data_IF_059187959924
#
_entry.id   IF_059187959924
#
_cell.length_a   1.000
_cell.length_b   1.000
_cell.length_c   1.000
_cell.angle_alpha   90.00
_cell.angle_beta   90.00
_cell.angle_gamma   90.00
#
_symmetry.space_group_name_H-M   'P 1'
#
loop_
_entity.id
_entity.type
_entity.pdbx_description
1 polymer ?
#
# COMPACT_ATOMS: atom_id res chain seq x y z
N UNK A 1 -7.71 -0.50 12.20
CA UNK A 1 -6.80 -0.36 11.48
C UNK A 1 -7.36 -0.96 9.35
N UNK A 2 -7.00 -0.25 8.81
CA UNK A 2 -7.52 -1.64 7.60
C UNK A 2 -7.27 -2.75 7.64
N UNK A 3 -8.24 -3.51 7.36
CA UNK A 3 -8.35 -4.80 7.29
C UNK A 3 -9.09 -5.68 8.82
N UNK A 4 -8.94 -4.84 10.02
CA UNK A 4 -9.44 -5.20 10.97
C UNK A 4 -11.29 -5.04 10.57
N UNK A 5 -11.43 -5.83 11.33
CA UNK A 5 -13.47 -6.18 11.71
C UNK A 5 -13.79 -5.37 12.73
N UNK A 6 -15.28 -4.38 12.92
CA UNK A 6 -15.69 -3.89 13.57
C UNK A 6 -17.25 -4.48 13.60
N UNK A 7 -17.50 -5.51 14.99
CA UNK A 7 -18.83 -5.66 15.16
C UNK A 7 -19.28 -4.52 16.12
N UNK A 8 -20.46 -3.76 14.81
CA UNK A 8 -21.12 -3.05 15.43
C UNK A 8 -22.83 -3.43 15.52
N UNK A 9 -23.82 -3.04 16.65
CA UNK A 9 -24.64 -3.26 17.13
C UNK A 9 -25.61 -1.69 17.46
N UNK A 10 -26.67 -2.36 16.28
CA UNK A 10 -27.40 -0.69 16.57
C UNK A 10 -29.03 -1.10 17.39
N UNK A 11 -29.57 -0.76 18.29
CA UNK A 11 -30.45 -1.40 18.83
C UNK A 11 -31.72 -1.22 18.44
N UNK A 12 -31.96 -0.03 17.59
CA UNK A 12 -32.64 0.45 17.03
C UNK A 12 -33.18 0.04 15.39
N UNK A 13 -32.16 -0.87 14.93
CA UNK A 13 -31.79 -1.25 13.59
C UNK A 13 -31.25 -2.73 13.50
N UNK A 14 -31.87 -3.55 14.17
CA UNK A 14 -31.16 -4.99 13.91
C UNK A 14 -30.61 -5.46 12.55
N UNK A 15 -30.87 -5.01 11.63
CA UNK A 15 -30.41 -5.35 10.08
C UNK A 15 -28.92 -4.49 9.79
N UNK A 16 -28.82 -3.35 10.70
CA UNK A 16 -27.64 -2.91 10.58
C UNK A 16 -26.36 -3.25 11.54
N UNK A 17 -26.59 -4.37 12.29
CA UNK A 17 -26.04 -5.28 13.39
C UNK A 17 -25.16 -6.19 12.62
N UNK A 18 -24.13 -6.20 12.13
CA UNK A 18 -23.13 -6.97 11.67
C UNK A 18 -21.72 -6.51 11.71
N UNK A 19 -21.28 -7.40 11.73
CA UNK A 19 -19.21 -7.28 11.29
C UNK A 19 -19.15 -6.68 9.95
N UNK A 20 -18.48 -5.35 10.20
CA UNK A 20 -17.94 -4.63 8.89
C UNK A 20 -16.70 -4.84 9.13
N UNK A 21 -16.12 -4.97 7.77
CA UNK A 21 -14.76 -4.56 7.48
C UNK A 21 -13.67 -3.87 6.99
N UNK A 22 -13.27 -2.91 7.74
CA UNK A 22 -12.32 -2.06 7.70
C UNK A 22 -12.00 -1.96 6.19
N UNK A 23 -12.47 -1.23 5.37
CA UNK A 23 -11.30 -1.22 4.11
C UNK A 23 -10.36 -0.69 4.19
N UNK A 24 -9.52 -0.81 2.77
CA UNK A 24 -7.89 -0.25 2.83
C UNK A 24 -8.27 1.23 3.23
N UNK A 25 -8.78 2.11 2.39
CA UNK A 25 -9.07 3.20 2.62
C UNK A 25 -9.12 3.70 4.40
N UNK A 26 -9.66 3.02 4.80
CA UNK A 26 -9.78 2.91 6.12
C UNK A 26 -11.10 3.61 6.54
N UNK A 27 -12.43 3.19 5.77
CA UNK A 27 -13.68 3.38 6.05
C UNK A 27 -14.60 1.68 5.94
N UNK A 28 -15.75 2.27 6.29
CA UNK A 28 -16.45 0.86 6.74
C UNK A 28 -17.85 1.29 5.82
N UNK A 29 -18.35 0.08 5.21
CA UNK A 29 -19.70 0.65 4.22
C UNK A 29 -20.65 0.02 5.40
N UNK A 30 -21.33 1.02 5.61
CA UNK A 30 -22.65 0.78 6.69
C UNK A 30 -23.81 1.17 5.60
N UNK A 31 -24.40 -0.27 5.37
CA UNK A 31 -26.35 0.66 4.30
C UNK A 31 -26.21 1.13 5.15
N UNK A 32 -27.49 1.88 3.74
CA UNK A 32 -28.14 2.99 4.02
C UNK A 32 -27.21 4.04 4.28
N UNK A 33 -26.15 4.60 5.15
CA UNK A 33 -25.35 5.41 5.60
C UNK A 33 -23.57 5.90 4.78
N UNK A 34 -23.81 4.31 4.11
CA UNK A 34 -22.42 4.65 2.84
C UNK A 34 -21.64 4.67 3.55
N UNK A 35 -20.12 5.08 3.22
CA UNK A 35 -18.78 4.89 3.64
C UNK A 35 -18.49 5.77 4.61
N UNK A 36 -18.41 5.30 5.72
CA UNK A 36 -17.78 6.02 6.86
C UNK A 36 -16.07 6.14 7.47
N UNK A 37 -15.49 6.95 7.27
CA UNK A 37 -14.27 6.83 7.37
C UNK A 37 -14.17 6.61 9.39
N UNK A 38 -13.66 5.37 9.67
CA UNK A 38 -13.13 5.08 11.14
C UNK A 38 -11.40 5.06 10.89
N UNK A 39 -11.10 4.73 10.18
CA UNK A 39 -9.44 4.96 10.81
C UNK A 39 -8.45 6.05 11.55
N UNK A 40 -7.95 5.56 12.72
CA UNK A 40 -7.56 6.68 13.64
C UNK A 40 -8.81 6.82 14.24
N UNK A 41 -9.66 6.18 14.67
CA UNK A 41 -11.02 6.84 16.01
C UNK A 41 -10.80 5.65 16.25
N UNK A 42 -11.32 5.42 18.07
CA UNK A 42 -11.18 4.73 18.79
C UNK A 42 -13.03 4.26 18.59
N UNK A 43 -13.06 2.69 19.18
CA UNK A 43 -13.99 1.91 18.74
C UNK A 43 -15.32 3.41 19.38
N UNK A 44 -15.10 4.03 20.73
CA UNK A 44 -16.17 4.86 21.07
C UNK A 44 -16.01 6.33 19.81
N UNK A 45 -15.41 6.55 18.91
CA UNK A 45 -15.18 7.35 18.03
C UNK A 45 -16.26 6.92 17.14
N UNK A 46 -15.83 5.91 16.79
CA UNK A 46 -16.27 4.89 15.64
C UNK A 46 -18.38 5.39 16.26
N UNK A 47 -18.63 4.46 17.06
CA UNK A 47 -20.04 4.50 17.72
C UNK A 47 -20.61 6.33 17.57
N UNK A 48 -19.88 7.17 18.29
CA UNK A 48 -20.20 8.44 18.37
C UNK A 48 -20.44 9.14 17.07
N UNK A 49 -19.67 8.69 15.71
CA UNK A 49 -19.59 8.97 14.31
C UNK A 49 -20.79 8.52 14.13
N UNK A 50 -21.17 7.27 14.43
CA UNK A 50 -22.71 6.74 13.23
C UNK A 50 -23.86 6.89 14.72
N UNK A 51 -23.92 6.87 15.55
CA UNK A 51 -24.65 7.78 16.13
C UNK A 51 -24.88 8.86 15.66
N UNK A 52 -24.48 9.94 15.10
CA UNK A 52 -24.74 10.95 14.60
C UNK A 52 -25.14 11.24 13.50
N UNK A 53 -24.83 9.98 12.67
CA UNK A 53 -24.97 9.87 11.22
C UNK A 53 -26.50 9.26 11.16
N UNK A 54 -26.79 8.63 11.97
CA UNK A 54 -27.95 7.64 12.06
C UNK A 54 -29.37 8.78 12.61
N UNK A 55 -29.06 9.55 13.76
CA UNK A 55 -29.68 10.59 14.21
C UNK A 55 -30.08 11.56 13.16
N UNK A 56 -29.19 11.85 11.91
CA UNK A 56 -29.89 13.05 11.09
C UNK A 56 -30.51 12.90 10.25
N UNK A 57 -31.13 11.64 10.08
CA UNK A 57 -31.85 10.90 8.70
C UNK A 57 -32.90 9.45 9.04
N UNK A 58 -32.54 8.80 10.43
CA UNK A 58 -33.27 7.85 10.24
C UNK A 58 -33.97 7.69 11.64
N UNK A 59 -33.34 7.97 12.73
CA UNK A 59 -33.75 7.72 13.98
C UNK A 59 -33.50 9.16 15.08
N UNK A 60 -34.58 9.71 15.88
CA UNK A 60 -34.23 10.55 16.86
C UNK A 60 -33.04 10.20 17.97
N UNK A 61 -32.99 9.19 18.20
CA UNK A 61 -31.96 8.68 19.32
C UNK A 61 -31.69 7.55 19.07
N UNK A 62 -30.76 7.17 18.84
CA UNK A 62 -29.89 5.66 18.16
C UNK A 62 -28.99 5.24 19.17
N UNK A 63 -28.76 4.29 19.59
CA UNK A 63 -27.88 3.69 20.61
C UNK A 63 -27.31 2.61 19.55
N UNK A 64 -25.95 2.76 19.47
CA UNK A 64 -24.39 2.56 18.98
C UNK A 64 -23.50 1.88 19.84
N UNK A 65 -23.22 0.14 19.68
CA UNK A 65 -22.36 -0.30 20.57
C UNK A 65 -20.90 -0.71 19.51
N UNK A 66 -20.16 -0.19 19.48
CA UNK A 66 -18.90 -0.58 18.60
C UNK A 66 -17.66 -1.50 19.65
N UNK A 67 -17.32 -2.85 18.85
CA UNK A 67 -16.35 -3.77 18.98
C UNK A 67 -15.74 -3.89 18.21
N UNK A 68 -13.98 -4.40 18.33
CA UNK A 68 -13.18 -5.15 17.45
C UNK A 68 -13.24 -6.37 17.12
N UNK A 69 -14.13 -6.91 16.69
CA UNK A 69 -14.00 -8.55 16.51
C UNK A 69 -13.45 -9.39 15.68
N UNK A 70 -12.32 -8.75 14.71
CA UNK A 70 -11.07 -9.21 14.44
C UNK A 70 -10.07 -8.27 14.05
N UNK A 71 -9.43 -8.48 14.86
CA UNK A 71 -7.89 -7.64 14.33
C UNK A 71 -6.85 -8.03 12.97
N UNK A 72 -6.25 -6.81 12.34
CA UNK A 72 -5.70 -7.43 11.14
C UNK A 72 -3.87 -8.36 12.41
N UNK A 73 -3.90 -8.90 11.80
CA UNK A 73 -2.59 -10.01 12.07
C UNK A 73 -1.64 -9.46 11.12
N UNK A 74 -0.49 -9.15 11.32
CA UNK A 74 0.63 -9.45 10.66
C UNK A 74 2.32 -9.50 11.38
N UNK A 75 2.88 -8.61 11.09
CA UNK A 75 4.61 -8.92 11.36
C UNK A 75 4.89 -7.84 11.42
N UNK A 76 6.10 -7.26 12.51
CA UNK A 76 6.78 -5.99 12.34
C UNK A 76 8.07 -6.82 12.01
N UNK A 77 8.65 -6.64 11.15
CA UNK A 77 9.91 -6.47 10.64
C UNK A 77 11.52 -5.36 11.01
N UNK A 78 12.29 -6.24 12.05
CA UNK A 78 13.60 -5.49 12.04
C UNK A 78 14.50 -5.86 11.56
N UNK A 79 15.57 -4.97 10.68
CA UNK A 79 16.74 -5.45 9.80
C UNK A 79 17.77 -4.26 10.29
N UNK A 80 19.03 -4.54 9.84
CA UNK A 80 19.81 -3.36 9.82
C UNK A 80 21.07 -3.78 10.95
N UNK A 81 21.98 -2.71 11.42
CA UNK A 81 22.75 -3.21 12.26
C UNK A 81 21.97 -2.85 14.12
N UNK A 82 21.50 -4.10 13.89
CA UNK A 82 21.05 -5.08 15.19
C UNK A 82 21.84 -6.09 15.25
N UNK A 83 21.60 -6.84 16.61
CA UNK A 83 22.44 -7.66 17.18
C UNK A 83 21.70 -9.26 16.43
N UNK A 84 20.56 -9.02 16.81
CA UNK A 84 19.61 -10.09 15.56
C UNK A 84 18.28 -9.95 14.96
N UNK A 85 18.59 -9.43 13.49
CA UNK A 85 17.65 -9.08 12.69
C UNK A 85 16.05 -10.13 12.79
N UNK A 86 15.46 -9.38 12.78
CA UNK A 86 13.80 -11.00 13.02
C UNK A 86 12.76 -10.49 12.51
N UNK A 87 12.04 -11.22 12.64
CA UNK A 87 10.03 -11.27 12.03
C UNK A 87 9.74 -11.08 13.57
N UNK A 88 8.98 -10.33 13.75
CA UNK A 88 7.81 -10.64 15.19
C UNK A 88 6.71 -10.91 14.61
N UNK A 89 5.94 -11.67 14.70
CA UNK A 89 4.44 -11.89 14.49
C UNK A 89 3.34 -10.82 15.36
N UNK A 90 2.76 -10.32 14.87
CA UNK A 90 1.85 -9.34 15.76
C UNK A 90 0.60 -8.94 15.68
N UNK A 91 -0.21 -9.05 16.61
CA UNK A 91 -2.04 -8.76 16.57
C UNK A 91 -2.03 -7.20 16.11
N UNK A 92 -3.39 -6.44 16.05
CA UNK A 92 -3.57 -5.25 16.08
C UNK A 92 -4.32 -4.60 17.18
N UNK A 93 -4.56 -5.89 18.24
CA UNK A 93 -4.73 -5.83 19.62
C UNK A 93 -3.50 -5.43 20.15
N UNK A 94 -2.50 -5.76 20.16
CA UNK A 94 -1.06 -5.62 20.85
C UNK A 94 -0.26 -4.75 20.78
N UNK A 95 -0.10 -3.77 22.49
CA UNK A 95 0.85 -2.99 22.24
C UNK A 95 2.34 -3.36 22.27
N UNK A 96 2.29 -3.09 21.20
CA UNK A 96 4.02 -3.30 21.29
C UNK A 96 5.16 -1.99 20.36
N UNK A 97 6.19 -1.66 21.29
CA UNK A 97 7.03 -0.27 21.18
C UNK A 97 8.40 -0.85 20.44
N UNK A 98 8.77 0.10 19.67
CA UNK A 98 10.52 0.17 19.09
C UNK A 98 11.37 -0.77 20.10
N UNK A 99 11.30 -0.07 21.17
CA UNK A 99 12.31 -0.52 22.21
C UNK A 99 11.89 -1.73 22.80
N UNK A 100 10.75 -2.18 22.65
CA UNK A 100 10.84 -3.56 22.76
C UNK A 100 11.40 -4.40 21.85
N UNK A 101 10.83 -4.31 20.73
CA UNK A 101 11.24 -5.25 19.63
C UNK A 101 12.87 -4.65 19.20
N UNK A 102 13.58 -4.05 19.88
CA UNK A 102 15.51 -3.66 19.89
C UNK A 102 15.60 -4.56 20.94
N UNK A 103 14.96 -4.66 22.60
CA UNK A 103 15.54 -6.11 22.81
C UNK A 103 15.26 -6.62 23.03
N UNK A 104 14.67 -7.37 22.31
CA UNK A 104 14.44 -8.38 21.95
C UNK A 104 15.23 -9.16 20.69
N UNK A 105 15.35 -8.08 19.84
CA UNK A 105 16.65 -8.36 19.23
C UNK A 105 17.84 -8.52 19.52
N UNK A 106 18.51 -8.09 20.88
CA UNK A 106 20.06 -7.95 21.27
C UNK A 106 20.37 -6.76 21.39
N UNK A 107 19.58 -5.97 20.86
CA UNK A 107 20.06 -4.24 20.87
C UNK A 107 20.74 -4.17 19.39
N UNK A 108 20.90 -2.65 19.31
CA UNK A 108 21.87 -2.24 18.26
C UNK A 108 23.71 -2.66 17.95
N UNK A 109 23.75 -2.75 16.82
CA UNK A 109 25.40 -2.90 17.15
C UNK A 109 26.55 -1.74 17.17
N UNK A 110 27.57 -1.89 17.29
CA UNK A 110 28.78 -0.59 17.19
C UNK A 110 28.58 -0.04 16.25
N UNK A 111 28.27 -0.67 15.23
CA UNK A 111 27.74 0.25 13.93
C UNK A 111 26.79 1.08 13.44
N UNK A 112 26.15 1.03 14.54
CA UNK A 112 24.38 1.68 14.08
C UNK A 112 24.42 2.98 14.09
N UNK A 113 23.99 3.54 13.63
CA UNK A 113 23.81 4.65 13.74
C UNK A 113 21.75 4.99 14.20
N UNK A 114 22.21 5.19 15.66
CA UNK A 114 21.07 4.96 16.56
C UNK A 114 20.09 6.06 16.16
N UNK A 115 20.88 7.22 15.78
CA UNK A 115 20.49 8.52 15.93
C UNK A 115 19.39 8.87 14.40
N UNK A 116 19.04 7.99 13.90
CA UNK A 116 18.32 7.93 12.74
C UNK A 116 17.67 6.74 12.37
N UNK A 117 16.93 5.81 13.64
CA UNK A 117 16.22 4.23 13.22
C UNK A 117 14.63 4.84 12.20
N UNK A 118 14.84 3.95 11.12
CA UNK A 118 13.58 4.21 10.29
C UNK A 118 12.50 3.39 10.51
N UNK A 119 11.33 3.93 10.71
CA UNK A 119 10.20 3.07 10.59
C UNK A 119 9.15 3.51 9.30
N UNK A 120 8.74 2.25 8.79
CA UNK A 120 8.47 2.46 7.33
C UNK A 120 7.20 1.57 8.08
N UNK A 121 6.27 2.87 7.67
CA UNK A 121 4.85 2.25 7.96
C UNK A 121 4.14 3.11 6.91
N UNK A 122 2.86 2.27 7.09
CA UNK A 122 1.77 2.63 5.97
C UNK A 122 0.78 3.87 5.97
N UNK A 123 0.90 4.50 5.23
CA UNK A 123 -0.06 5.48 5.64
C UNK A 123 -1.81 5.13 5.51
N UNK A 124 -2.13 5.82 6.18
CA UNK A 124 -3.96 5.73 6.31
C UNK A 124 -4.61 5.88 4.72
N UNK A 125 -5.35 5.69 4.10
CA UNK A 125 -6.22 5.80 2.55
C UNK A 125 -5.74 5.36 1.36
N UNK A 126 -5.41 4.26 2.03
CA UNK A 126 -5.08 3.43 0.90
C UNK A 126 -4.28 3.30 -0.21
N UNK A 127 -3.75 4.58 -0.22
CA UNK A 127 -2.37 4.54 -0.92
C UNK A 127 -1.43 3.68 -0.50
N UNK A 128 -0.94 3.28 -1.86
CA UNK A 128 0.40 2.12 -1.68
C UNK A 128 1.73 2.93 -0.93
N UNK A 129 2.00 4.13 -0.06
CA UNK A 129 2.85 4.61 0.38
C UNK A 129 3.03 4.35 1.81
N UNK A 130 4.46 4.09 1.76
CA UNK A 130 4.67 4.89 3.54
C UNK A 130 5.26 5.86 3.73
N UNK A 131 5.26 6.21 5.11
CA UNK A 131 5.24 7.43 5.55
C UNK A 131 6.97 6.49 6.17
N UNK A 132 8.42 7.43 6.34
CA UNK A 132 8.97 6.92 7.07
C UNK A 132 9.08 8.02 8.26
N UNK A 133 8.98 7.29 9.22
CA UNK A 133 9.02 8.19 10.92
C UNK A 133 10.60 7.94 11.26
N UNK A 134 10.96 8.64 11.84
CA UNK A 134 12.95 8.95 12.28
C UNK A 134 12.69 8.77 13.71
N UNK A 135 13.30 8.21 14.27
CA UNK A 135 13.50 7.55 15.76
C UNK A 135 14.99 7.76 15.99
N UNK A 136 15.44 8.94 16.71
CA UNK A 136 16.57 8.69 17.49
C UNK A 136 16.74 8.27 19.19
N UNK A 137 17.15 6.72 18.50
CA UNK A 137 17.42 5.84 20.06
C UNK A 137 18.11 5.97 20.59
N UNK A 138 19.38 6.25 20.02
CA UNK A 138 20.49 6.82 21.20
C UNK A 138 20.10 7.67 21.97
N UNK A 139 19.33 9.23 21.61
CA UNK A 139 19.14 9.80 22.34
C UNK A 139 18.07 9.35 23.92
N UNK A 140 17.17 8.85 23.13
CA UNK A 140 16.42 7.99 24.35
C UNK A 140 17.02 6.97 25.31
N UNK A 141 17.95 6.51 25.17
CA UNK A 141 18.65 5.60 25.54
C UNK A 141 19.67 6.04 26.53
N UNK A 142 20.58 7.46 26.12
CA UNK A 142 21.36 8.30 27.04
C UNK A 142 20.51 8.94 27.84
N UNK A 143 19.51 9.07 27.55
CA UNK A 143 18.63 10.08 28.47
C UNK A 143 17.48 9.40 29.57
N UNK A 144 17.60 8.48 29.13
CA UNK A 144 16.34 7.72 29.61
C UNK A 144 14.69 7.94 29.22
N UNK A 145 14.94 8.42 28.13
CA UNK A 145 13.44 9.03 28.09
C UNK A 145 13.07 8.37 26.77
N UNK A 146 12.02 8.32 27.31
CA UNK A 146 11.22 6.92 26.23
C UNK A 146 9.64 7.89 25.83
N UNK A 147 9.85 9.09 25.79
CA UNK A 147 8.35 9.82 25.39
C UNK A 147 7.99 9.85 24.00
N UNK A 148 9.23 9.93 23.28
CA UNK A 148 9.59 9.37 21.44
C UNK A 148 9.50 8.37 21.31
N UNK A 149 9.33 7.34 22.05
CA UNK A 149 9.21 5.63 21.62
C UNK A 149 7.66 5.21 20.74
N UNK A 150 8.46 4.86 20.14
CA UNK A 150 6.88 4.51 18.81
C UNK A 150 6.36 3.35 19.01
N UNK A 151 5.29 3.16 19.36
CA UNK A 151 3.92 2.08 19.01
C UNK A 151 4.23 1.95 17.68
N UNK A 152 4.52 0.40 17.70
CA UNK A 152 4.67 -0.17 16.39
C UNK A 152 3.24 -1.15 15.70
N UNK A 153 3.07 -1.02 14.51
CA UNK A 153 1.95 -1.64 13.78
C UNK A 153 2.39 -3.06 13.30
N UNK A 154 0.74 -3.97 12.77
CA UNK A 154 1.40 -5.13 11.91
C UNK A 154 1.59 -4.49 10.78
N UNK A 155 2.82 -5.09 10.03
CA UNK A 155 3.36 -4.46 8.88
C UNK A 155 4.30 -3.22 8.56
N UNK A 156 4.79 -3.18 10.12
CA UNK A 156 5.70 -1.94 9.96
C UNK A 156 6.76 -2.43 9.40
N UNK A 157 7.99 -1.60 9.55
CA UNK A 157 9.25 -2.19 9.08
C UNK A 157 10.27 -1.40 9.74
N UNK A 158 11.16 -1.94 10.64
CA UNK A 158 12.12 -0.66 10.90
C UNK A 158 13.63 -1.02 10.32
N UNK A 159 14.45 0.07 9.94
CA UNK A 159 15.71 -0.28 9.72
C UNK A 159 16.64 0.76 10.43
N UNK A 160 17.47 0.12 10.78
CA UNK A 160 18.51 0.74 11.72
C UNK A 160 19.77 0.93 10.86
N UNK A 161 20.78 2.37 9.95
CA UNK A 161 21.18 1.94 9.49
C UNK A 161 22.51 2.32 9.80
N UNK A 162 23.96 1.86 9.25
CA UNK A 162 25.20 2.14 9.71
C UNK A 162 25.66 3.56 9.92
N UNK A 163 26.45 4.16 11.15
CA UNK A 163 26.99 5.52 11.09
C UNK A 163 27.37 5.41 9.48
N UNK A 164 27.27 6.97 9.52
CA UNK A 164 28.11 7.63 8.20
C UNK A 164 29.41 7.96 8.37
N UNK A 165 30.45 7.31 7.60
CA UNK A 165 31.74 7.72 7.61
C UNK A 165 32.17 6.08 7.40
N UNK A 166 31.01 4.88 8.14
CA UNK A 166 30.99 3.87 7.69
C UNK A 166 31.50 3.62 5.75
N UNK A 167 32.85 3.24 5.37
CA UNK A 167 32.41 2.95 3.91
C UNK A 167 31.70 1.66 3.61
N UNK A 168 30.33 2.08 2.67
CA UNK A 168 29.69 0.92 2.46
C UNK A 168 29.02 0.06 3.56
N UNK A 169 27.89 0.08 3.58
CA UNK A 169 27.38 -1.23 3.42
C UNK A 169 27.45 -1.71 1.82
N UNK A 170 28.52 -2.60 1.63
CA UNK A 170 28.08 -3.69 1.02
C UNK A 170 27.39 -4.50 0.52
N UNK A 171 25.87 -3.93 0.90
CA UNK A 171 25.13 -4.93 1.13
C UNK A 171 23.57 -3.66 0.20
N UNK A 172 22.95 -4.97 -0.17
CA UNK A 172 21.48 -4.41 -0.38
C UNK A 172 20.59 -5.49 0.17
N UNK A 173 19.12 -4.52 0.46
CA UNK A 173 18.25 -5.19 0.90
C UNK A 173 17.36 -6.15 -0.13
N UNK A 174 16.90 -7.44 0.03
CA UNK A 174 15.95 -8.07 -0.67
C UNK A 174 14.37 -8.32 0.35
N UNK A 175 13.51 -7.85 0.06
CA UNK A 175 12.58 -7.77 0.98
C UNK A 175 11.01 -8.15 0.32
N UNK A 176 10.60 -9.22 0.77
CA UNK A 176 9.20 -10.05 0.75
C UNK A 176 9.67 -11.54 0.37
N UNK A 177 8.77 -12.07 -1.20
CA UNK A 177 8.63 -13.30 -1.29
C UNK A 177 10.37 -13.75 -1.99
N UNK A 178 10.88 -13.61 -0.99
CA UNK A 178 12.57 -13.83 -2.19
C UNK A 178 12.74 -15.32 -0.79
N UNK A 179 13.20 -16.34 -1.63
CA UNK A 179 13.94 -17.34 -0.34
C UNK A 179 14.73 -16.92 0.51
N UNK A 180 15.48 -16.67 0.55
CA UNK A 180 16.08 -15.78 1.77
C UNK A 180 16.15 -14.36 1.44
N UNK A 181 15.11 -13.72 2.28
CA UNK A 181 14.89 -12.41 2.74
C UNK A 181 15.59 -11.67 3.34
N UNK A 182 16.12 -10.90 3.41
CA UNK A 182 16.77 -10.17 4.32
C UNK A 182 18.38 -9.39 3.18
N UNK A 183 19.12 -8.66 4.27
CA UNK A 183 20.30 -8.22 3.80
C UNK A 183 21.29 -9.36 2.64
N UNK A 184 21.96 -8.70 1.56
CA UNK A 184 22.69 -9.07 1.12
C UNK A 184 24.04 -9.22 0.77
N UNK A 185 25.33 -9.08 0.61
CA UNK A 185 26.36 -8.72 -0.01
C UNK A 185 26.43 -7.77 -1.38
N UNK A 186 26.22 -6.60 -1.87
CA UNK A 186 26.74 -5.89 -2.94
C UNK A 186 28.21 -5.56 -3.14
N UNK A 187 28.03 -6.26 -4.44
CA UNK A 187 29.69 -6.60 -5.57
C UNK A 187 29.70 -4.97 -6.39
N UNK A 188 30.44 -4.56 -6.09
CA UNK A 188 30.78 -3.46 -7.14
C UNK A 188 30.02 -4.00 -8.97
N UNK A 189 29.41 -3.36 -9.34
CA UNK A 189 28.72 -3.58 -10.52
C UNK A 189 27.86 -4.77 -10.71
N UNK A 190 27.11 -4.79 -9.25
CA UNK A 190 25.77 -6.01 -9.62
C UNK A 190 24.83 -5.66 -9.80
N UNK A 191 24.21 -6.15 -10.55
CA UNK A 191 22.45 -5.95 -11.23
C UNK A 191 21.80 -7.03 -10.60
N UNK A 192 19.95 -6.47 -10.90
CA UNK A 192 19.26 -6.75 -10.60
C UNK A 192 19.17 -8.89 -9.89
N UNK A 193 19.93 -9.17 -11.59
CA UNK A 193 19.69 -10.60 -11.32
C UNK A 193 20.66 -11.55 -10.65
N UNK A 194 22.17 -11.07 -10.25
CA UNK A 194 23.00 -10.77 -9.60
C UNK A 194 22.11 -10.99 -8.44
N UNK A 195 21.42 -9.93 -7.53
CA UNK A 195 20.85 -9.60 -6.86
C UNK A 195 19.32 -10.77 -6.22
N UNK A 196 18.71 -11.23 -6.75
CA UNK A 196 17.50 -11.95 -6.91
C UNK A 196 18.67 -13.11 -6.33
N UNK A 197 19.47 -13.99 -7.29
CA UNK A 197 20.13 -14.93 -7.11
C UNK A 197 20.98 -14.94 -5.50
N UNK A 198 21.82 -14.36 -5.41
CA UNK A 198 21.89 -14.02 -4.04
C UNK A 198 20.61 -13.99 -3.26
N UNK A 199 19.64 -13.61 -2.89
CA UNK A 199 18.65 -13.61 -2.28
C UNK A 199 17.75 -14.95 -2.17
N UNK A 200 18.73 -15.99 -2.91
CA UNK A 200 17.72 -17.27 -3.16
C UNK A 200 16.75 -17.13 -4.39
N UNK A 201 16.99 -16.15 -4.84
CA UNK A 201 15.28 -16.58 -6.07
C UNK A 201 14.22 -16.37 -5.23
N UNK A 202 12.98 -15.59 -6.38
CA UNK A 202 12.03 -14.90 -5.96
C UNK A 202 11.10 -16.66 -5.27
N UNK A 203 10.42 -16.65 -4.42
CA UNK A 203 9.32 -18.39 -3.48
C UNK A 203 8.03 -17.60 -4.55
N UNK A 204 7.91 -19.12 -5.14
CA UNK A 204 6.35 -18.97 -5.45
C UNK A 204 5.24 -18.15 -5.66
N UNK A 205 5.13 -18.01 -3.92
CA UNK A 205 4.14 -16.94 -3.44
C UNK A 205 4.70 -15.53 -4.44
N UNK A 206 6.00 -15.09 -4.51
CA UNK A 206 6.07 -13.83 -5.29
C UNK A 206 5.54 -13.22 -6.60
N UNK A 207 4.99 -12.29 -6.41
CA UNK A 207 4.54 -11.31 -7.90
C UNK A 207 5.27 -10.53 -8.72
N UNK A 208 6.06 -11.53 -9.07
CA UNK A 208 7.37 -10.90 -9.87
C UNK A 208 6.76 -9.94 -10.67
N UNK A 209 6.13 -9.23 -11.59
CA UNK A 209 5.46 -8.27 -12.31
C UNK A 209 5.44 -7.06 -11.60
N UNK A 210 5.54 -7.21 -10.14
CA UNK A 210 5.16 -6.15 -9.31
C UNK A 210 6.32 -6.09 -7.98
N UNK A 211 7.93 -6.15 -8.62
CA UNK A 211 8.94 -6.11 -7.69
C UNK A 211 9.13 -4.89 -7.59
N UNK A 212 9.91 -4.05 -7.04
CA UNK A 212 9.92 -2.44 -7.13
C UNK A 212 11.76 -2.56 -6.20
N UNK A 213 12.29 -1.64 -6.39
CA UNK A 213 13.68 -1.27 -6.47
C UNK A 213 13.33 0.40 -5.50
N UNK A 214 13.95 0.07 -4.48
CA UNK A 214 13.65 1.31 -3.93
C UNK A 214 15.07 2.20 -3.30
N UNK A 215 15.80 3.14 -3.61
CA UNK A 215 17.03 3.53 -3.69
C UNK A 215 17.11 4.66 -2.87
N UNK A 216 17.87 4.58 -1.97
CA UNK A 216 17.99 6.26 -1.19
C UNK A 216 18.46 7.32 -2.03
N UNK A 217 17.84 8.37 -1.58
CA UNK A 217 18.04 9.71 -1.80
C UNK A 217 18.85 10.54 -1.27
N UNK A 218 19.75 11.69 -1.92
CA UNK A 218 20.78 12.11 -0.74
C UNK A 218 20.29 12.99 0.60
N UNK A 219 18.54 13.00 0.04
CA UNK A 219 17.73 13.83 1.16
C UNK A 219 17.42 12.75 2.31
N UNK A 220 17.74 11.40 1.84
CA UNK A 220 17.03 10.42 3.00
C UNK A 220 15.85 9.68 2.71
N UNK A 221 15.01 10.22 1.37
CA UNK A 221 14.06 9.83 0.90
C UNK A 221 14.60 8.60 0.12
N UNK A 222 13.23 7.59 -0.22
CA UNK A 222 13.37 6.51 -1.17
C UNK A 222 12.96 6.93 -2.87
N UNK A 223 13.99 6.99 -3.90
CA UNK A 223 13.51 7.14 -5.37
C UNK A 223 12.60 5.30 -5.42
N UNK A 224 11.24 5.08 -6.44
CA UNK A 224 10.84 4.22 -6.10
C UNK A 224 11.31 3.80 -7.67
N UNK A 225 11.49 2.69 -8.01
CA UNK A 225 11.75 2.53 -9.28
C UNK A 225 11.28 1.20 -9.99
N UNK A 226 10.28 0.56 -10.85
CA UNK A 226 9.59 -0.09 -11.17
C UNK A 226 10.13 -1.24 -11.96
N UNK A 227 10.50 -2.28 -11.42
CA UNK A 227 11.02 -3.76 -12.02
C UNK A 227 9.82 -4.59 -12.13
N UNK A 228 10.23 -4.96 -13.15
CA UNK A 228 9.12 -6.71 -13.66
C UNK A 228 10.19 -7.77 -13.95
N UNK A 229 10.26 -8.79 -12.63
CA UNK A 229 10.73 -9.88 -12.77
C UNK A 229 10.19 -10.70 -13.79
N UNK A 230 9.08 -10.79 -13.88
CA UNK A 230 8.81 -11.82 -14.92
C UNK A 230 8.90 -11.48 -15.85
N UNK A 231 9.46 -10.32 -16.64
CA UNK A 231 9.52 -10.35 -17.94
C UNK A 231 11.25 -10.06 -18.09
N UNK A 232 11.79 -9.53 -16.51
CA UNK A 232 13.39 -10.49 -17.07
C UNK A 232 13.65 -11.55 -16.99
N UNK A 233 13.22 -12.75 -15.91
CA UNK A 233 13.44 -14.11 -16.19
C UNK A 233 12.69 -14.79 -16.92
N UNK A 234 11.34 -15.25 -17.34
CA UNK A 234 10.71 -15.34 -17.91
C UNK A 234 11.08 -15.16 -19.49
N UNK A 235 10.94 -13.75 -19.86
CA UNK A 235 11.14 -13.39 -21.35
C UNK A 235 12.46 -12.89 -21.76
N UNK A 236 13.44 -12.62 -20.85
CA UNK A 236 15.22 -12.58 -21.26
C UNK A 236 14.74 -11.10 -21.57
N UNK A 237 13.95 -10.17 -20.98
CA UNK A 237 14.38 -8.85 -21.22
C UNK A 237 15.09 -8.08 -20.50
N UNK A 238 16.57 -8.12 -21.13
CA UNK A 238 17.48 -7.13 -19.95
C UNK A 238 17.24 -5.81 -19.94
N UNK A 239 16.35 -5.25 -20.49
CA UNK A 239 15.99 -3.86 -20.40
C UNK A 239 15.32 -3.89 -18.75
N UNK A 240 15.22 -4.70 -17.99
CA UNK A 240 14.68 -4.74 -16.52
C UNK A 240 16.07 -5.30 -16.03
N UNK A 241 17.12 -5.73 -15.92
CA UNK A 241 18.29 -5.50 -15.58
C UNK A 241 18.78 -4.39 -15.04
N UNK A 242 18.42 -4.02 -14.06
CA UNK A 242 18.38 -2.49 -13.47
C UNK A 242 20.18 -2.78 -12.62
N UNK A 243 21.34 -2.01 -12.94
CA UNK A 243 22.34 -1.98 -12.20
C UNK A 243 21.67 -1.95 -10.19
N UNK A 244 21.97 -2.98 -9.85
CA UNK A 244 22.00 -2.53 -7.75
C UNK A 244 23.30 -1.85 -7.61
N UNK A 245 22.65 -0.63 -6.22
CA UNK A 245 23.90 0.23 -5.37
C UNK A 245 23.42 -0.62 -4.02
N UNK A 246 24.44 0.17 -3.70
CA UNK A 246 25.20 -0.30 -2.22
C UNK A 246 23.66 0.22 -1.45
N UNK A 247 22.74 0.04 -0.57
CA UNK A 247 21.49 0.40 0.27
C UNK A 247 20.09 0.26 -0.67
N UNK A 248 20.18 -0.42 -1.71
CA UNK A 248 18.87 -0.34 -2.52
C UNK A 248 18.29 -1.50 -1.56
N UNK A 249 17.12 -0.71 -1.64
CA UNK A 249 15.72 -2.55 -1.41
C UNK A 249 14.89 -2.91 -2.51
N UNK A 250 15.28 -4.09 -2.66
CA UNK A 250 14.48 -4.73 -3.61
C UNK A 250 13.73 -5.85 -2.83
N UNK A 251 12.31 -5.45 -3.36
CA UNK A 251 10.90 -5.75 -2.50
C UNK A 251 10.42 -6.45 -3.35
N UNK A 252 10.00 -7.65 -3.24
CA UNK A 252 9.01 -8.57 -4.41
C UNK A 252 7.88 -9.03 -3.46
N UNK A 253 6.55 -8.59 -3.62
CA UNK A 253 5.47 -8.48 -2.81
C UNK A 253 5.24 -9.69 -2.98
N UNK A 254 4.33 -10.26 -2.06
CA UNK A 254 3.29 -11.59 -2.37
C UNK A 254 2.08 -11.39 -3.11
N UNK A 255 1.96 -12.45 -3.85
CA UNK A 255 0.22 -12.69 -4.91
C UNK A 255 -0.63 -12.48 -4.21
N UNK A 256 -1.07 -12.83 -2.79
CA UNK A 256 -1.92 -12.34 -2.59
C UNK A 256 -1.80 -11.37 -1.95
N UNK A 257 -1.15 -10.41 -1.64
CA UNK A 257 -0.99 -8.90 -1.42
C UNK A 257 -1.73 -8.44 -2.95
N UNK A 258 -2.80 -7.86 -2.60
CA UNK A 258 -2.98 -7.12 -3.30
C UNK A 258 -2.51 -5.56 -4.04
N UNK A 259 -1.51 -5.54 -4.70
CA UNK A 259 -0.21 -4.53 -4.87
C UNK A 259 -0.56 -3.56 -5.91
N UNK A 260 -1.74 -3.91 -6.72
CA UNK A 260 -1.72 -2.79 -7.49
C UNK A 260 -3.33 -2.04 -6.81
N UNK A 261 -3.95 -0.72 -6.90
CA UNK A 261 -4.89 -0.17 -6.66
C UNK A 261 -6.05 -1.06 -7.41
N UNK A 262 -7.40 0.06 -7.45
CA UNK A 262 -8.45 -0.54 -8.14
C UNK A 262 -9.18 0.38 -8.67
N UNK A 263 -9.65 -0.04 -9.87
CA UNK A 263 -10.49 0.71 -10.61
C UNK A 263 -11.58 0.18 -10.89
N UNK A 264 -12.65 1.05 -10.98
CA UNK A 264 -14.12 0.87 -10.83
C UNK A 264 -14.69 1.37 -12.59
N UNK A 265 -15.46 0.03 -13.12
CA UNK A 265 -15.68 0.49 -14.29
C UNK A 265 -17.10 0.23 -14.47
N UNK A 266 -17.68 1.46 -14.46
CA UNK A 266 -19.51 1.52 -14.60
C UNK A 266 -20.27 2.01 -15.95
N UNK A 267 -21.60 1.59 -16.02
CA UNK A 267 -22.30 1.89 -16.76
C UNK A 267 -21.50 1.18 -18.14
N UNK A 268 -21.74 1.74 -19.55
CA UNK A 268 -21.98 0.70 -20.64
C UNK A 268 -20.77 0.06 -20.72
N UNK A 269 -20.12 -0.92 -20.54
CA UNK A 269 -19.18 -1.66 -20.64
C UNK A 269 -18.93 -3.16 -20.62
N UNK A 270 -18.48 -3.82 -21.59
CA UNK A 270 -18.73 -5.30 -21.09
C UNK A 270 -18.46 -6.17 -19.94
N UNK A 271 -17.98 -5.88 -19.57
CA UNK A 271 -16.81 -6.09 -17.70
C UNK A 271 -17.05 -5.01 -16.98
N UNK A 272 -18.23 -4.38 -16.47
CA UNK A 272 -18.57 -3.75 -15.09
C UNK A 272 -18.22 -4.50 -13.91
N UNK A 273 -17.41 -2.98 -13.06
CA UNK A 273 -16.93 -3.99 -11.69
C UNK A 273 -15.37 -3.33 -11.74
N UNK A 274 -14.87 -3.92 -10.03
CA UNK A 274 -13.24 -3.35 -10.24
C UNK A 274 -12.20 -4.30 -10.83
N UNK A 275 -11.43 -3.88 -11.55
CA UNK A 275 -10.78 -3.78 -11.87
C UNK A 275 -9.20 -3.96 -11.11
N UNK A 276 -8.42 -4.91 -10.86
CA UNK A 276 -6.97 -4.31 -10.37
C UNK A 276 -6.01 -3.96 -11.16
N UNK A 277 -5.51 -2.96 -10.91
CA UNK A 277 -4.53 -2.41 -12.07
C UNK A 277 -3.23 -2.94 -12.00
N UNK A 278 -2.48 -3.21 -12.95
CA UNK A 278 -1.08 -3.59 -13.05
C UNK A 278 -0.24 -2.50 -11.79
N UNK A 279 0.20 -3.21 -10.71
CA UNK A 279 1.04 -2.14 -10.23
C UNK A 279 2.29 -1.63 -10.59
N UNK A 280 2.55 -1.41 -11.55
CA UNK A 280 3.56 -0.79 -12.60
C UNK A 280 2.90 0.27 -12.79
N UNK A 281 1.97 1.26 -12.44
CA UNK A 281 1.63 2.38 -12.42
C UNK A 281 1.28 2.40 -14.09
N UNK A 282 1.42 1.61 -15.03
CA UNK A 282 1.27 1.99 -16.68
C UNK A 282 -0.46 1.64 -16.78
N UNK A 283 -0.91 1.69 -16.44
CA UNK A 283 -2.59 1.30 -16.72
C UNK A 283 -3.32 2.40 -16.81
N UNK A 284 -3.30 2.56 -18.84
CA UNK A 284 -4.08 3.60 -19.03
C UNK A 284 -5.77 3.74 -19.45
N UNK A 285 -6.58 4.66 -19.37
CA UNK A 285 -8.48 4.60 -19.49
C UNK A 285 -8.22 4.10 -20.96
N UNK A 286 -7.77 4.19 -22.41
CA UNK A 286 -7.64 3.62 -23.40
C UNK A 286 -7.11 2.18 -23.59
N UNK A 287 -6.35 2.01 -22.88
CA UNK A 287 -5.53 0.79 -22.95
C UNK A 287 -5.87 -0.75 -21.86
N UNK A 288 -6.56 -0.06 -20.84
CA UNK A 288 -7.74 -0.99 -20.04
C UNK A 288 -8.96 -0.86 -20.45
N UNK A 289 -9.73 -0.03 -21.14
CA UNK A 289 -10.91 -0.52 -21.84
C UNK A 289 -10.69 -1.31 -22.80
N UNK A 290 -9.72 -1.14 -23.92
CA UNK A 290 -9.31 -1.85 -25.18
C UNK A 290 -9.00 -3.63 -24.51
N UNK A 291 -8.33 -3.72 -23.42
CA UNK A 291 -7.88 -5.13 -22.96
C UNK A 291 -8.04 -5.97 -22.17
N UNK A 292 -9.25 -5.02 -21.38
CA UNK A 292 -9.33 -6.01 -19.84
C UNK A 292 -10.89 -5.88 -19.67
N UNK A 293 -11.90 -4.51 -20.02
CA UNK A 293 -12.99 -4.12 -19.64
C UNK A 293 -13.76 -4.19 -20.76
N UNK A 294 -13.32 -4.00 -21.98
CA UNK A 294 -14.64 -3.54 -23.60
C UNK A 294 -15.67 -2.57 -23.27
N UNK A 295 -15.79 -2.45 -24.22
CA UNK A 295 -17.34 -1.11 -24.64
C UNK A 295 -18.19 -2.20 -24.80
N UNK A 296 -19.43 -2.09 -24.22
CA UNK A 296 -20.72 -2.12 -24.80
C UNK A 296 -20.51 -1.26 -26.19
N UNK A 297 -21.93 -2.24 -27.23
CA UNK A 297 -22.34 -1.83 -28.37
C UNK A 297 -22.82 -0.74 -28.44
N UNK A 298 -23.50 -0.09 -27.33
CA UNK A 298 -24.45 1.30 -26.65
C UNK A 298 -22.89 2.31 -26.05
N UNK A 299 -21.85 2.20 -25.97
CA UNK A 299 -21.42 2.76 -25.00
C UNK A 299 -20.47 4.15 -25.37
N UNK A 300 -21.03 5.32 -24.87
CA UNK A 300 -20.60 6.79 -25.53
C UNK A 300 -19.15 6.85 -25.63
N UNK A 301 -18.14 6.45 -26.62
CA UNK A 301 -16.75 6.06 -26.13
C UNK A 301 -16.23 7.91 -26.25
N UNK A 302 -17.15 8.78 -26.75
CA UNK A 302 -16.70 10.24 -26.89
C UNK A 302 -16.16 10.58 -25.46
N UNK A 303 -17.39 10.28 -24.55
CA UNK A 303 -17.73 10.95 -23.46
C UNK A 303 -17.82 10.21 -21.89
N UNK A 304 -16.15 9.70 -21.91
CA UNK A 304 -16.06 8.52 -20.45
C UNK A 304 -15.40 9.70 -19.62
N UNK A 305 -16.15 9.50 -18.55
CA UNK A 305 -15.57 10.54 -17.19
C UNK A 305 -15.29 9.66 -16.57
N UNK A 306 -14.01 10.18 -15.76
CA UNK A 306 -13.20 9.63 -15.06
C UNK A 306 -13.07 10.33 -13.76
N UNK A 307 -13.82 9.67 -12.56
CA UNK A 307 -14.02 10.61 -11.28
C UNK A 307 -12.50 9.97 -10.44
N UNK A 308 -11.47 10.96 -9.95
CA UNK A 308 -10.78 10.93 -9.40
C UNK A 308 -10.78 11.25 -8.15
N UNK A 309 -10.27 10.59 -6.65
CA UNK A 309 -10.14 11.98 -5.62
C UNK A 309 -8.92 12.65 -5.74
N UNK A 310 -9.02 14.04 -5.78
CA UNK A 310 -7.63 14.78 -5.44
C UNK A 310 -7.50 14.69 -3.77
N UNK A 311 -5.92 15.13 -3.31
CA UNK A 311 -5.81 14.75 -2.35
C UNK A 311 -6.21 15.91 -1.22
N UNK A 312 -6.73 16.52 -1.51
CA UNK A 312 -7.41 17.75 -1.20
C UNK A 312 -9.04 17.12 -0.50
N UNK A 313 -9.25 15.86 -1.06
CA UNK A 313 -10.02 15.57 -1.03
C UNK A 313 -11.47 15.50 -1.74
N UNK A 314 -11.28 16.56 -2.65
CA UNK A 314 -12.13 17.20 -3.91
C UNK A 314 -12.21 15.77 -4.60
N UNK A 315 -13.48 15.74 -5.55
CA UNK A 315 -13.80 14.65 -6.95
C UNK A 315 -13.37 15.62 -8.17
N UNK A 316 -12.31 15.25 -8.52
CA UNK A 316 -12.06 15.93 -10.38
C UNK A 316 -12.73 14.71 -11.02
N UNK A 317 -13.53 15.42 -11.98
CA UNK A 317 -14.01 14.83 -13.23
C UNK A 317 -13.20 15.09 -14.26
N UNK A 318 -12.57 13.73 -15.13
CA UNK A 318 -12.17 13.86 -16.03
C UNK A 318 -12.55 13.65 -17.27
N UNK A 319 -13.35 14.08 -18.50
CA UNK A 319 -13.90 13.89 -19.71
C UNK A 319 -13.01 13.55 -20.94
N UNK A 320 -12.57 12.64 -21.01
CA UNK A 320 -11.85 11.39 -22.17
C UNK A 320 -12.58 11.11 -23.21
N UNK A 321 -12.45 11.41 -24.71
CA UNK A 321 -12.48 10.70 -25.82
C UNK A 321 -11.91 9.89 -25.91
N UNK A 322 -12.29 8.96 -25.45
CA UNK A 322 -11.21 7.39 -25.91
C UNK A 322 -11.81 6.93 -26.87
N UNK A 323 -13.37 7.25 -28.24
CA UNK A 323 -13.05 6.99 -29.04
C UNK A 323 -12.16 7.17 -30.06
N UNK A 324 -11.55 8.81 -30.22
CA UNK A 324 -10.73 9.27 -30.54
C UNK A 324 -9.37 8.88 -30.68
N UNK A 325 -9.00 8.18 -29.49
CA UNK A 325 -7.81 7.94 -29.23
C UNK A 325 -7.44 6.50 -29.50
N UNK A 326 -8.85 5.22 -29.22
CA UNK A 326 -8.96 4.14 -30.31
C UNK A 326 -8.48 3.85 -31.71
N UNK A 327 -9.63 4.87 -32.06
CA UNK A 327 -9.73 5.17 -33.68
C UNK A 327 -8.75 5.82 -34.32
N UNK A 328 -7.70 6.63 -33.56
CA UNK A 328 -6.60 7.24 -34.44
C UNK A 328 -5.25 6.45 -34.17
N UNK A 329 -5.15 5.43 -33.35
CA UNK A 329 -4.39 4.52 -32.43
C UNK A 329 -3.20 5.17 -31.79
N UNK A 330 -3.61 6.69 -31.65
CA UNK A 330 -2.98 7.85 -30.67
C UNK A 330 -3.04 7.76 -29.39
N UNK A 331 -2.16 6.81 -28.65
CA UNK A 331 -2.16 6.89 -26.88
C UNK A 331 -1.41 8.18 -26.11
N UNK A 332 -1.34 9.09 -27.53
CA UNK A 332 -0.45 10.26 -26.45
C UNK A 332 -1.25 10.91 -25.37
N UNK A 333 -2.43 10.90 -25.33
CA UNK A 333 -3.00 11.94 -24.72
C UNK A 333 -4.26 10.68 -23.66
N UNK A 334 -3.78 9.33 -23.61
CA UNK A 334 -4.13 8.90 -22.75
C UNK A 334 -4.19 8.56 -21.48
N UNK A 335 -4.70 8.93 -20.63
CA UNK A 335 -4.97 9.20 -19.15
C UNK A 335 -4.84 7.94 -18.13
N UNK A 336 -4.01 8.04 -17.48
CA UNK A 336 -2.99 7.04 -16.34
C UNK A 336 -3.93 7.15 -15.77
N UNK A 337 -4.66 6.26 -15.12
CA UNK A 337 -5.62 5.84 -13.86
C UNK A 337 -4.93 5.70 -12.80
N UNK A 338 -5.41 5.83 -12.00
CA UNK A 338 -4.73 5.88 -10.62
C UNK A 338 -6.23 5.11 -9.96
N UNK A 339 -5.08 4.74 -8.19
CA UNK A 339 -6.23 4.17 -7.53
C UNK A 339 -7.44 4.34 -7.11
N UNK A 340 -8.04 3.50 -6.78
CA UNK A 340 -9.82 4.11 -6.44
C UNK A 340 -10.95 5.12 -7.85
N UNK A 341 -9.86 5.18 -8.80
CA UNK A 341 -10.64 5.86 -10.04
C UNK A 341 -11.92 5.38 -10.53
N UNK A 342 -13.27 6.06 -10.45
CA UNK A 342 -14.00 5.19 -11.20
C UNK A 342 -14.50 5.89 -12.37
N UNK A 343 -14.02 5.57 -13.37
CA UNK A 343 -14.72 5.03 -14.47
C UNK A 343 -16.43 4.95 -15.33
N UNK A 344 -16.73 6.26 -15.76
CA UNK A 344 -18.60 6.17 -16.07
C UNK A 344 -18.44 6.40 -17.17
N UNK A 345 -18.84 4.84 -17.94
CA UNK A 345 -18.78 5.03 -19.25
C UNK A 345 -20.63 5.21 -19.57
N UNK A 346 -21.25 6.59 -20.46
CA UNK A 346 -22.73 6.79 -20.05
C UNK A 346 -23.10 5.88 -21.60
N UNK A 347 -24.42 5.40 -21.83
CA UNK A 347 -25.07 5.26 -22.99
C UNK A 347 -24.93 6.57 -24.26
N UNK A 348 -24.71 5.99 -25.51
CA UNK A 348 -24.63 6.67 -26.86
C UNK A 348 -26.26 7.10 -26.67
N UNK A 349 -26.30 8.29 -26.69
CA UNK A 349 -27.35 8.95 -27.24
C UNK A 349 -27.37 9.42 -28.33
N UNK A 350 -28.29 8.08 -29.39
CA UNK A 350 -28.55 8.73 -30.63
C UNK A 350 -29.74 9.45 -30.89
N UNK A 351 -29.40 11.07 -31.02
CA UNK A 351 -30.78 11.17 -31.48
C UNK A 351 -31.08 10.70 -33.82
N UNK A 352 -32.11 10.05 -33.76
CA UNK A 352 -32.59 9.92 -35.09
C UNK A 352 -33.05 10.84 -35.68
#
# INVERSE_FOLDING_TARGET
>A
MAGDRLRIEVAQAPELSKDYAVAGDGSIDVNILGRLPVEGLTTEGVADLLVDRLNRSYFKEATVTVEVSEFVEGSVLLFGEVRNPMKLDVSGDQLITLMEVLADSGGLTERAAGDRVHILRWKPGGRMERETILVDVKEMLENADFRHDQYLRPRDIIFVPAKQGGVGSEEFLALGEFSTPGFHDYVEGMDVIRAVVAAGGVSREGRMDAARLLRPTAGGEYEMIPLDLARLFGSADMQMNIPILAGDILFVPSMQAIIGGKVYFLGQVERPGAIALPPTGEATLARTLLTQVGFSKFANRGNVKVIRKAPDGKRQELVVDVGAILDAGDFSNDIPLSDDDVVMVSESIFSF
#
